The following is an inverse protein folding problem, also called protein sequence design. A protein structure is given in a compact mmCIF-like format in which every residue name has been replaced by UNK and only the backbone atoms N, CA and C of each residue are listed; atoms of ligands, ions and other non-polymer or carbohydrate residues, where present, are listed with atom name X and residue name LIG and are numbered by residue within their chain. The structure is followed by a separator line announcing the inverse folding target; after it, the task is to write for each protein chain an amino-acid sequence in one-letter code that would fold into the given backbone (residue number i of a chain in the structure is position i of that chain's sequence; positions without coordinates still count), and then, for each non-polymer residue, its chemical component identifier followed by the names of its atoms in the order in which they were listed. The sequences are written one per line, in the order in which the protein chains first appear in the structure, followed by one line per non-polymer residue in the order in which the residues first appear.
data_IF_396668641060
#
_entry.id   IF_396668641060
#
_cell.length_a   1.000
_cell.length_b   1.000
_cell.length_c   1.000
_cell.angle_alpha   90.00
_cell.angle_beta   90.00
_cell.angle_gamma   90.00
#
_symmetry.space_group_name_H-M   'P 1'
#
loop_
_entity.id
_entity.type
_entity.pdbx_description
1 polymer ?
#
# COMPACT_ATOMS: atom_id res chain seq x y z
N UNK A 1 -25.85 25.71 -38.63
CA UNK A 1 -26.78 26.29 -39.36
C UNK A 1 -26.16 25.62 -41.07
N UNK A 2 -27.20 25.41 -42.04
CA UNK A 2 -26.70 24.65 -43.00
C UNK A 2 -26.24 26.31 -44.01
N UNK A 3 -24.56 26.45 -44.32
CA UNK A 3 -23.84 27.33 -44.67
C UNK A 3 -24.42 26.83 -46.25
N UNK A 4 -24.76 28.59 -46.81
CA UNK A 4 -24.80 28.54 -48.24
C UNK A 4 -23.83 28.21 -49.01
N UNK A 5 -23.56 27.35 -50.28
CA UNK A 5 -22.36 27.01 -50.79
C UNK A 5 -21.94 28.11 -51.52
N UNK A 6 -20.74 28.63 -51.34
CA UNK A 6 -19.73 29.74 -52.46
C UNK A 6 -20.46 29.81 -53.79
N UNK A 7 -20.80 28.98 -54.24
CA UNK A 7 -21.74 29.11 -55.68
C UNK A 7 -23.08 29.67 -55.56
N UNK A 8 -23.80 29.28 -54.75
CA UNK A 8 -24.83 29.91 -54.29
C UNK A 8 -25.02 31.62 -53.85
N UNK A 9 -24.17 32.02 -52.96
CA UNK A 9 -23.30 33.05 -52.57
C UNK A 9 -23.15 34.01 -53.83
N UNK A 10 -22.56 33.54 -54.81
CA UNK A 10 -21.73 34.07 -55.89
C UNK A 10 -23.09 34.25 -56.90
N UNK A 11 -23.93 33.31 -57.12
CA UNK A 11 -25.12 33.77 -57.88
C UNK A 11 -25.98 34.51 -57.10
N UNK A 12 -26.08 34.56 -55.95
CA UNK A 12 -27.11 35.78 -55.49
C UNK A 12 -26.64 37.50 -55.16
N UNK A 13 -25.69 37.26 -55.13
CA UNK A 13 -24.48 38.75 -55.68
C UNK A 13 -24.83 38.89 -56.79
N UNK A 14 -24.39 38.34 -57.93
CA UNK A 14 -24.54 38.22 -59.22
C UNK A 14 -25.82 38.85 -60.09
N UNK A 15 -26.97 38.45 -58.90
CA UNK A 15 -28.31 38.63 -59.42
C UNK A 15 -28.95 40.22 -58.82
N UNK A 16 -28.07 40.78 -57.74
CA UNK A 16 -28.21 41.99 -57.21
C UNK A 16 -29.08 41.82 -56.00
N UNK A 17 -29.03 40.46 -55.48
CA UNK A 17 -30.09 40.33 -54.30
C UNK A 17 -28.66 40.60 -52.76
N UNK A 18 -27.73 40.57 -53.43
CA UNK A 18 -26.49 40.73 -51.67
C UNK A 18 -25.80 41.46 -52.02
N UNK A 19 -25.77 42.73 -51.03
CA UNK A 19 -24.78 43.94 -51.27
C UNK A 19 -23.50 43.39 -50.85
N UNK A 20 -22.55 43.30 -51.64
CA UNK A 20 -21.05 42.79 -51.48
C UNK A 20 -20.16 43.16 -52.27
N UNK A 21 -18.90 42.96 -51.83
CA UNK A 21 -17.55 43.01 -53.00
C UNK A 21 -17.10 41.83 -52.90
N UNK A 22 -16.13 41.48 -54.26
CA UNK A 22 -15.81 40.47 -54.34
C UNK A 22 -13.39 40.99 -54.50
N UNK A 23 -12.88 40.37 -53.72
CA UNK A 23 -11.50 40.71 -53.76
C UNK A 23 -10.80 39.65 -54.77
N UNK A 24 -9.83 40.37 -55.08
CA UNK A 24 -8.77 39.55 -55.86
C UNK A 24 -8.61 38.42 -55.78
N UNK A 25 -8.43 37.85 -54.19
CA UNK A 25 -8.41 36.45 -54.06
C UNK A 25 -9.24 35.80 -54.17
N UNK A 26 -10.05 35.93 -54.67
CA UNK A 26 -12.14 34.87 -54.79
C UNK A 26 -12.74 35.41 -53.60
N UNK A 27 -12.72 35.40 -52.40
CA UNK A 27 -13.43 35.94 -51.31
C UNK A 27 -14.26 36.91 -51.38
N UNK A 28 -15.90 37.02 -50.97
CA UNK A 28 -16.86 37.84 -51.41
C UNK A 28 -16.98 38.23 -49.88
N UNK A 29 -17.34 39.94 -49.09
CA UNK A 29 -17.67 40.12 -48.58
C UNK A 29 -18.85 41.09 -48.50
N UNK A 30 -19.49 40.57 -47.55
CA UNK A 30 -21.06 41.42 -47.79
C UNK A 30 -21.46 42.43 -46.33
N UNK A 31 -22.00 43.39 -47.18
CA UNK A 31 -22.14 44.65 -45.88
C UNK A 31 -23.15 44.18 -45.06
N UNK A 32 -23.43 44.33 -44.07
CA UNK A 32 -24.42 44.43 -43.59
C UNK A 32 -25.22 45.73 -42.69
N UNK A 33 -26.33 45.92 -43.37
CA UNK A 33 -27.35 47.14 -43.45
C UNK A 33 -26.88 48.06 -41.64
N UNK A 34 -26.80 50.00 -41.85
CA UNK A 34 -26.69 50.52 -40.40
C UNK A 34 -27.69 50.68 -39.82
N UNK A 35 -29.06 50.11 -40.15
CA UNK A 35 -30.13 50.35 -39.84
C UNK A 35 -30.41 49.37 -38.60
N UNK A 36 -29.78 48.08 -38.43
CA UNK A 36 -29.78 47.30 -37.76
C UNK A 36 -28.51 47.12 -36.70
N UNK A 37 -28.58 48.23 -35.50
CA UNK A 37 -27.49 48.29 -34.31
C UNK A 37 -28.30 47.46 -33.53
N UNK A 38 -27.60 46.22 -32.62
CA UNK A 38 -27.92 45.46 -31.80
C UNK A 38 -27.84 46.19 -30.56
N UNK A 39 -29.10 45.64 -29.78
CA UNK A 39 -29.19 45.99 -28.56
C UNK A 39 -28.80 44.80 -27.67
N UNK A 40 -28.15 45.03 -26.34
CA UNK A 40 -27.74 44.40 -25.48
C UNK A 40 -29.26 43.75 -24.64
N UNK A 41 -29.11 42.17 -24.74
CA UNK A 41 -30.40 41.62 -24.24
C UNK A 41 -30.95 41.66 -23.01
N UNK A 42 -29.86 42.23 -21.73
CA UNK A 42 -29.81 42.16 -20.47
C UNK A 42 -30.16 44.04 -20.06
N UNK A 43 -29.28 44.29 -20.46
CA UNK A 43 -29.28 46.02 -19.90
C UNK A 43 -29.41 47.06 -21.63
N UNK A 44 -30.11 46.30 -22.17
CA UNK A 44 -30.89 47.40 -23.74
C UNK A 44 -29.99 48.37 -23.99
N UNK A 45 -28.84 48.33 -23.69
CA UNK A 45 -28.21 49.65 -23.92
C UNK A 45 -27.40 49.12 -25.44
N UNK A 46 -27.24 50.17 -25.99
CA UNK A 46 -27.06 50.30 -27.70
C UNK A 46 -25.09 49.96 -28.09
N UNK A 47 -25.02 49.44 -28.22
CA UNK A 47 -23.88 48.66 -28.62
C UNK A 47 -22.98 49.52 -29.85
N UNK A 48 -22.84 50.60 -30.50
CA UNK A 48 -22.78 51.33 -31.16
C UNK A 48 -21.03 51.33 -31.16
N UNK A 49 -20.54 51.19 -30.32
CA UNK A 49 -18.94 51.69 -30.30
C UNK A 49 -18.23 50.16 -30.15
N UNK A 50 -19.17 48.88 -29.50
CA UNK A 50 -18.10 47.92 -30.01
C UNK A 50 -18.00 47.21 -31.39
N UNK A 51 -18.36 47.72 -32.65
CA UNK A 51 -17.95 47.50 -33.88
C UNK A 51 -16.50 47.64 -34.51
N UNK A 52 -15.50 47.85 -33.57
CA UNK A 52 -14.24 48.06 -33.67
C UNK A 52 -13.27 47.52 -32.72
N UNK A 53 -13.65 47.09 -31.94
CA UNK A 53 -12.96 46.12 -30.75
C UNK A 53 -13.71 44.67 -30.73
N UNK A 54 -13.09 43.31 -30.39
CA UNK A 54 -13.80 42.05 -30.06
C UNK A 54 -13.92 42.43 -28.84
N UNK A 55 -14.87 42.61 -27.49
CA UNK A 55 -15.07 42.40 -26.76
C UNK A 55 -16.83 41.17 -27.00
N UNK A 56 -16.40 40.08 -26.23
CA UNK A 56 -17.11 39.17 -26.13
C UNK A 56 -18.54 39.50 -24.75
N UNK A 57 -18.16 40.55 -24.38
CA UNK A 57 -19.10 41.30 -22.91
C UNK A 57 -19.63 42.96 -23.34
N UNK A 58 -20.87 42.88 -22.74
CA UNK A 58 -21.12 44.48 -22.75
C UNK A 58 -20.36 45.12 -21.71
N UNK A 59 -20.18 46.28 -21.88
CA UNK A 59 -19.51 47.02 -21.39
C UNK A 59 -20.29 48.26 -20.27
N UNK A 60 -21.26 47.63 -20.13
CA UNK A 60 -22.42 48.17 -19.26
C UNK A 60 -22.71 47.01 -17.92
N UNK A 61 -23.39 46.27 -18.33
CA UNK A 61 -23.83 45.22 -17.60
C UNK A 61 -22.91 43.77 -17.60
N UNK A 62 -21.47 43.92 -17.95
CA UNK A 62 -20.65 42.72 -18.59
C UNK A 62 -20.93 41.44 -18.85
N UNK A 63 -22.09 41.17 -19.24
CA UNK A 63 -22.57 39.92 -19.70
C UNK A 63 -21.95 39.54 -21.24
N UNK A 64 -21.98 38.26 -21.43
CA UNK A 64 -21.54 38.02 -23.45
C UNK A 64 -22.79 38.38 -24.24
N UNK A 65 -22.03 38.79 -25.02
CA UNK A 65 -23.09 39.29 -26.39
C UNK A 65 -22.30 38.41 -27.26
N UNK A 66 -22.65 37.14 -27.75
CA UNK A 66 -21.87 36.60 -28.73
C UNK A 66 -23.12 36.56 -29.72
N UNK A 67 -22.73 37.14 -31.13
CA UNK A 67 -23.63 37.42 -32.34
C UNK A 67 -24.17 36.62 -32.99
N UNK A 68 -22.83 35.19 -32.90
CA UNK A 68 -23.09 34.24 -34.17
C UNK A 68 -24.12 32.85 -33.71
N UNK A 69 -24.12 32.37 -32.08
CA UNK A 69 -25.07 31.15 -31.89
C UNK A 69 -25.72 31.50 -30.42
N UNK A 70 -25.87 32.38 -29.53
CA UNK A 70 -26.50 33.06 -28.76
C UNK A 70 -28.16 32.25 -29.00
N UNK A 71 -28.17 32.27 -30.41
CA UNK A 71 -29.87 32.38 -31.06
C UNK A 71 -30.70 30.37 -30.33
N UNK A 72 -29.85 30.22 -29.92
CA UNK A 72 -30.05 28.50 -29.77
C UNK A 72 -29.54 27.93 -28.47
N UNK A 73 -28.81 28.70 -27.62
CA UNK A 73 -28.11 28.14 -26.51
C UNK A 73 -28.12 28.88 -25.07
N UNK A 74 -29.33 29.92 -25.31
CA UNK A 74 -29.75 30.85 -24.10
C UNK A 74 -31.12 30.60 -23.87
N UNK A 75 -31.56 29.61 -22.83
CA UNK A 75 -33.27 29.54 -22.86
C UNK A 75 -33.94 31.22 -22.30
N UNK A 76 -34.98 31.55 -22.60
CA UNK A 76 -35.81 32.45 -22.31
C UNK A 76 -35.82 32.61 -20.90
N UNK A 77 -35.77 31.84 -20.16
CA UNK A 77 -35.79 31.85 -18.55
C UNK A 77 -34.29 32.11 -17.85
N UNK A 78 -33.12 32.05 -18.46
CA UNK A 78 -32.00 32.43 -18.48
C UNK A 78 -31.85 33.96 -18.89
N UNK A 79 -32.29 34.46 -19.96
CA UNK A 79 -32.06 36.37 -20.04
C UNK A 79 -33.43 36.73 -19.32
N UNK A 80 -34.36 35.84 -18.63
CA UNK A 80 -35.54 36.36 -18.10
C UNK A 80 -34.55 36.72 -16.41
N UNK A 81 -34.10 35.52 -15.95
CA UNK A 81 -33.50 35.50 -14.88
C UNK A 81 -32.00 36.68 -14.66
N UNK A 82 -31.29 37.03 -15.97
CA UNK A 82 -30.13 38.05 -16.02
C UNK A 82 -30.82 39.15 -15.54
N UNK A 83 -32.26 39.75 -16.67
CA UNK A 83 -32.80 41.11 -16.50
C UNK A 83 -33.49 41.45 -15.55
N UNK A 84 -33.92 39.97 -14.36
CA UNK A 84 -34.05 40.64 -12.71
C UNK A 84 -32.84 40.73 -11.86
N UNK A 85 -31.85 39.56 -11.90
CA UNK A 85 -31.49 40.16 -11.51
C UNK A 85 -30.03 41.90 -12.00
N UNK A 86 -30.37 41.93 -12.88
CA UNK A 86 -29.62 43.27 -13.24
C UNK A 86 -30.52 44.21 -12.80
N UNK A 87 -32.03 44.59 -12.72
CA UNK A 87 -32.58 45.33 -11.85
C UNK A 87 -32.45 45.47 -10.32
N UNK A 88 -32.17 44.20 -10.11
CA UNK A 88 -31.94 44.15 -8.32
C UNK A 88 -30.58 44.89 -8.05
N UNK A 89 -29.50 44.51 -8.86
CA UNK A 89 -28.37 45.53 -8.68
C UNK A 89 -28.38 46.89 -8.88
N UNK A 90 -29.31 47.33 -9.18
CA UNK A 90 -29.02 48.91 -9.67
C UNK A 90 -30.37 49.28 -8.64
N UNK A 91 -30.85 48.24 -7.31
CA UNK A 91 -31.77 48.96 -6.37
C UNK A 91 -30.76 48.80 -5.40
N UNK A 92 -30.25 48.72 -5.20
CA UNK A 92 -28.98 48.92 -3.89
C UNK A 92 -28.94 47.75 -2.54
N UNK A 93 -29.81 46.57 -3.15
CA UNK A 93 -29.99 45.25 -2.21
C UNK A 93 -29.48 44.10 -2.57
N UNK A 94 -27.95 44.64 -2.33
CA UNK A 94 -26.98 43.87 -3.17
C UNK A 94 -26.01 42.98 -1.54
N UNK A 95 -26.79 43.13 -0.51
CA UNK A 95 -25.80 43.00 0.66
C UNK A 95 -25.88 41.55 1.33
N UNK A 96 -26.71 41.09 1.13
CA UNK A 96 -27.30 39.49 1.19
C UNK A 96 -26.93 38.51 0.65
N UNK A 97 -26.57 39.09 -0.90
CA UNK A 97 -26.25 38.71 -2.09
C UNK A 97 -24.61 37.86 -2.07
N UNK A 98 -24.08 39.10 -1.86
CA UNK A 98 -22.64 38.54 -1.88
C UNK A 98 -21.96 37.91 -0.63
N UNK A 99 -22.39 38.17 0.74
CA UNK A 99 -22.27 37.28 1.79
C UNK A 99 -23.05 36.04 1.31
N UNK A 100 -23.34 35.25 0.89
CA UNK A 100 -24.31 34.40 0.31
C UNK A 100 -22.97 33.40 -0.94
N UNK A 101 -22.56 34.68 -1.65
CA UNK A 101 -22.02 34.15 -2.65
C UNK A 101 -20.38 33.72 -2.64
N UNK A 102 -19.86 34.75 -1.19
CA UNK A 102 -18.74 34.49 -0.59
C UNK A 102 -18.65 32.98 0.52
N UNK A 103 -19.89 32.73 0.86
CA UNK A 103 -20.21 31.40 1.67
C UNK A 103 -19.77 30.56 0.36
N UNK A 104 -20.86 30.34 -0.90
CA UNK A 104 -20.37 29.50 -1.39
C UNK A 104 -18.97 29.15 -2.22
N UNK A 105 -18.37 30.24 -2.18
CA UNK A 105 -16.83 30.77 -2.52
C UNK A 105 -16.13 29.54 -1.58
N UNK A 106 -16.04 30.15 -0.51
CA UNK A 106 -15.63 29.21 0.77
C UNK A 106 -15.96 27.69 0.72
N UNK A 107 -17.30 27.07 0.51
CA UNK A 107 -17.15 25.93 0.16
C UNK A 107 -16.95 25.16 -0.29
N UNK A 108 -16.88 25.97 -1.82
CA UNK A 108 -16.07 25.96 -2.92
C UNK A 108 -14.77 24.89 -3.09
N UNK A 109 -13.92 25.63 -2.71
CA UNK A 109 -12.70 26.12 -2.10
C UNK A 109 -12.55 24.81 -1.12
N UNK A 110 -13.11 24.67 -0.31
CA UNK A 110 -12.83 23.82 1.04
C UNK A 110 -13.24 22.36 0.36
N UNK A 111 -14.68 22.07 -0.75
CA UNK A 111 -14.55 20.99 -1.49
C UNK A 111 -13.54 20.54 -2.41
N UNK A 112 -12.89 21.71 -3.36
CA UNK A 112 -11.42 21.62 -3.78
C UNK A 112 -10.45 20.68 -2.93
N UNK A 113 -10.44 21.68 -1.95
CA UNK A 113 -8.74 20.44 -0.81
C UNK A 113 -9.49 19.42 -0.45
N UNK A 114 -10.45 18.97 -0.06
CA UNK A 114 -10.85 18.00 -0.16
C UNK A 114 -10.80 16.98 -1.05
N UNK A 115 -11.45 17.16 -2.25
CA UNK A 115 -10.93 16.47 -3.62
C UNK A 115 -9.40 16.13 -3.72
N UNK A 116 -8.75 17.31 -3.38
CA UNK A 116 -6.89 16.97 -3.89
C UNK A 116 -6.69 16.43 -2.47
N UNK A 117 -7.16 15.98 -1.53
CA UNK A 117 -6.65 15.19 -0.63
C UNK A 117 -7.49 13.44 -0.56
N UNK A 118 -8.47 13.65 -0.82
CA UNK A 118 -8.84 12.60 -1.60
C UNK A 118 -8.35 11.61 -2.55
N UNK A 119 -7.65 12.45 -3.53
CA UNK A 119 -6.81 12.15 -4.86
C UNK A 119 -5.54 11.38 -4.37
N UNK A 120 -5.32 11.66 -3.48
CA UNK A 120 -3.90 11.88 -3.36
C UNK A 120 -3.54 10.89 -2.29
N UNK A 121 -4.52 10.67 -1.31
CA UNK A 121 -4.96 9.08 -0.80
C UNK A 121 -5.45 8.20 -1.35
N UNK A 122 -6.07 7.95 -2.88
CA UNK A 122 -5.85 7.25 -3.89
C UNK A 122 -4.88 6.56 -4.77
N UNK A 123 -4.29 7.92 -4.87
CA UNK A 123 -2.66 7.57 -5.33
C UNK A 123 -2.10 6.80 -4.73
N UNK A 124 -1.68 7.34 -3.35
CA UNK A 124 -0.91 6.58 -2.70
C UNK A 124 -1.68 5.14 -2.24
N UNK A 125 -2.56 4.84 -1.84
CA UNK A 125 -3.13 3.30 -2.23
C UNK A 125 -3.87 2.35 -3.33
N UNK A 126 -3.12 3.18 -4.39
CA UNK A 126 -2.87 2.82 -5.92
C UNK A 126 -1.48 2.01 -5.64
N UNK A 127 -1.09 2.89 -5.71
CA UNK A 127 0.87 2.53 -5.31
C UNK A 127 1.16 1.73 -4.43
N UNK A 128 0.82 1.17 -3.46
CA UNK A 128 0.78 -0.28 -2.69
C UNK A 128 -0.14 -0.98 -3.08
N UNK A 129 -1.32 -1.27 -3.39
CA UNK A 129 -1.91 -2.41 -4.53
C UNK A 129 -0.78 -2.42 -5.40
N UNK A 130 -0.28 -1.65 -6.55
CA UNK A 130 0.38 -2.09 -7.76
C UNK A 130 1.87 -2.88 -6.61
N UNK A 131 2.52 -1.69 -5.92
CA UNK A 131 3.80 -2.73 -5.13
C UNK A 131 3.29 -4.16 -4.60
N UNK A 132 1.71 -4.52 -4.61
CA UNK A 132 1.92 -5.65 -3.79
C UNK A 132 1.65 -6.90 -5.04
N UNK A 133 1.01 -6.35 -6.41
CA UNK A 133 1.06 -7.32 -7.11
C UNK A 133 2.19 -6.81 -8.09
N UNK A 134 3.12 -6.38 -8.01
CA UNK A 134 4.24 -6.83 -8.44
C UNK A 134 5.09 -7.93 -7.95
N UNK A 135 4.97 -7.45 -6.50
CA UNK A 135 5.42 -8.48 -5.31
C UNK A 135 4.96 -10.28 -6.03
N UNK A 136 4.01 -10.05 -6.21
CA UNK A 136 2.96 -11.61 -6.32
C UNK A 136 2.87 -11.98 -7.55
N UNK A 137 3.58 -10.70 -8.51
CA UNK A 137 4.15 -11.87 -9.92
C UNK A 137 5.49 -11.91 -10.09
N UNK A 138 6.15 -11.79 -9.28
CA UNK A 138 7.49 -11.98 -8.93
C UNK A 138 7.55 -13.23 -8.18
N UNK A 139 7.02 -13.38 -7.42
CA UNK A 139 6.54 -14.73 -6.55
C UNK A 139 5.42 -15.80 -7.53
N UNK A 140 6.23 -16.36 -8.56
CA UNK A 140 5.62 -17.40 -9.78
C UNK A 140 4.47 -18.01 -8.79
N UNK A 141 3.34 -17.53 -8.77
CA UNK A 141 2.26 -18.88 -8.22
C UNK A 141 2.35 -19.87 -8.80
N UNK A 142 2.79 -20.40 -9.67
CA UNK A 142 2.58 -21.46 -10.41
C UNK A 142 3.82 -22.64 -9.73
N UNK A 143 4.66 -21.64 -9.85
CA UNK A 143 5.95 -22.53 -9.04
C UNK A 143 5.84 -22.75 -7.60
N UNK A 144 5.20 -22.05 -7.03
CA UNK A 144 5.04 -22.35 -5.26
C UNK A 144 3.89 -23.43 -5.62
N UNK A 145 3.20 -23.33 -6.53
CA UNK A 145 1.88 -24.52 -6.89
C UNK A 145 2.35 -26.06 -6.68
N UNK A 146 3.24 -25.52 -7.76
CA UNK A 146 3.96 -27.11 -8.15
C UNK A 146 5.32 -27.53 -7.20
N UNK A 147 5.55 -26.33 -6.02
CA UNK A 147 6.35 -27.00 -5.04
C UNK A 147 5.09 -27.52 -4.03
N UNK A 148 4.02 -26.76 -4.15
CA UNK A 148 2.95 -27.47 -3.07
C UNK A 148 2.48 -28.90 -3.06
N UNK A 149 2.37 -28.99 -4.50
CA UNK A 149 1.79 -30.12 -4.71
C UNK A 149 2.68 -31.34 -4.81
N UNK A 150 4.29 -31.17 -5.17
CA UNK A 150 5.34 -32.19 -5.18
C UNK A 150 5.40 -32.41 -3.67
N UNK A 151 5.26 -31.41 -2.92
CA UNK A 151 5.36 -31.79 -1.06
C UNK A 151 3.72 -32.68 -1.30
N UNK A 152 2.71 -32.55 -1.34
CA UNK A 152 1.54 -33.14 -1.29
C UNK A 152 1.50 -34.49 -1.52
N UNK A 153 2.34 -34.89 -3.05
CA UNK A 153 2.58 -36.02 -3.14
C UNK A 153 3.68 -36.78 -3.15
N UNK A 154 4.69 -36.37 -2.47
CA UNK A 154 5.88 -36.94 -1.41
C UNK A 154 5.26 -37.51 0.05
N UNK A 155 4.03 -37.23 0.24
CA UNK A 155 3.90 -37.18 1.72
C UNK A 155 3.37 -38.97 2.34
N UNK A 156 3.40 -39.69 1.22
CA UNK A 156 2.74 -40.95 1.85
C UNK A 156 4.02 -42.02 2.14
N UNK A 157 4.80 -41.84 1.46
CA UNK A 157 5.95 -43.26 1.43
C UNK A 157 7.30 -42.57 2.38
N UNK A 158 7.58 -40.94 2.29
CA UNK A 158 9.24 -40.34 2.70
C UNK A 158 9.32 -39.73 4.00
N UNK A 159 8.35 -40.31 4.79
CA UNK A 159 8.09 -39.47 6.92
C UNK A 159 9.56 -39.60 7.15
N UNK A 160 10.10 -41.40 7.02
CA UNK A 160 11.26 -41.40 7.33
C UNK A 160 12.48 -40.74 7.21
N UNK A 161 12.68 -40.65 5.76
CA UNK A 161 13.60 -39.54 4.98
C UNK A 161 14.12 -38.02 5.55
N UNK A 162 13.08 -37.48 6.36
CA UNK A 162 13.31 -36.60 6.60
C UNK A 162 14.21 -36.21 7.69
N UNK A 163 14.17 -37.50 9.01
CA UNK A 163 15.32 -37.15 9.99
C UNK A 163 16.21 -37.49 9.91
N UNK A 164 17.26 -36.75 8.93
CA UNK A 164 18.87 -36.76 8.43
C UNK A 164 19.85 -36.51 9.57
N UNK A 165 20.89 -37.16 9.94
CA UNK A 165 21.55 -36.57 11.07
C UNK A 165 22.33 -36.57 10.24
N UNK A 166 23.93 -35.44 10.40
CA UNK A 166 25.33 -35.68 9.36
C UNK A 166 25.85 -36.40 10.96
N UNK A 167 25.51 -36.47 12.54
CA UNK A 167 26.63 -37.44 13.31
C UNK A 167 25.41 -38.84 13.89
N UNK A 168 24.58 -38.84 13.31
CA UNK A 168 23.51 -40.58 13.90
C UNK A 168 22.78 -40.03 14.82
N UNK A 169 22.18 -38.91 15.48
CA UNK A 169 21.36 -38.74 16.16
C UNK A 169 19.75 -39.08 15.68
N UNK A 170 19.46 -39.97 16.94
CA UNK A 170 18.21 -40.25 16.44
C UNK A 170 17.18 -39.25 16.99
N UNK A 171 16.35 -38.78 15.87
CA UNK A 171 15.57 -37.74 16.39
C UNK A 171 13.64 -38.60 16.88
N UNK A 172 13.63 -39.61 16.14
CA UNK A 172 12.05 -40.31 16.66
C UNK A 172 11.77 -40.26 17.59
N UNK A 173 12.37 -40.19 18.87
CA UNK A 173 11.91 -39.99 20.34
C UNK A 173 11.59 -38.05 20.27
N UNK A 174 11.99 -37.31 19.78
CA UNK A 174 11.67 -36.29 19.87
C UNK A 174 10.47 -35.40 19.11
N UNK A 175 10.31 -36.15 17.68
CA UNK A 175 9.22 -36.82 16.99
C UNK A 175 8.10 -37.02 17.53
N UNK A 176 7.84 -38.29 18.72
CA UNK A 176 6.74 -38.74 19.16
C UNK A 176 6.53 -37.69 20.65
N UNK A 177 7.74 -36.97 20.72
CA UNK A 177 7.25 -36.32 22.33
C UNK A 177 6.37 -34.84 21.49
N UNK A 178 6.84 -34.53 20.98
CA UNK A 178 6.40 -33.51 19.97
C UNK A 178 4.70 -33.32 19.56
N UNK A 179 4.48 -34.73 18.22
CA UNK A 179 3.54 -35.14 18.03
C UNK A 179 2.37 -35.18 19.39
N UNK A 180 2.93 -36.04 20.05
CA UNK A 180 1.79 -35.86 21.52
C UNK A 180 1.66 -34.44 22.48
N UNK A 181 2.32 -33.37 21.95
CA UNK A 181 2.30 -32.44 22.51
C UNK A 181 3.16 -32.05 23.95
N UNK A 182 4.20 -33.09 24.32
CA UNK A 182 5.11 -32.87 25.44
C UNK A 182 6.04 -32.03 25.47
N UNK A 183 5.57 -30.67 25.84
CA UNK A 183 6.50 -29.79 25.33
C UNK A 183 7.86 -29.40 26.32
N UNK A 184 7.70 -30.13 27.40
CA UNK A 184 8.91 -29.94 28.56
C UNK A 184 9.78 -30.89 27.93
N UNK A 185 8.91 -32.21 27.62
CA UNK A 185 9.58 -33.10 27.56
C UNK A 185 10.87 -33.44 26.08
N UNK A 186 10.04 -32.54 25.20
CA UNK A 186 10.90 -32.53 24.33
C UNK A 186 11.47 -31.10 24.45
N UNK A 187 11.61 -30.07 24.92
CA UNK A 187 12.29 -29.15 25.05
C UNK A 187 13.69 -29.90 25.70
N UNK A 188 13.37 -30.70 26.98
CA UNK A 188 14.52 -31.57 27.16
C UNK A 188 15.02 -32.21 26.52
N UNK A 189 14.40 -33.23 25.67
CA UNK A 189 15.29 -34.11 24.87
C UNK A 189 15.83 -33.40 23.71
N UNK A 190 15.26 -31.86 23.37
CA UNK A 190 16.10 -31.13 22.12
C UNK A 190 17.55 -30.89 23.00
N UNK A 191 17.35 -29.92 24.37
CA UNK A 191 18.72 -30.04 24.57
C UNK A 191 19.49 -31.28 25.27
N UNK A 192 19.36 -32.66 25.08
CA UNK A 192 20.14 -33.94 25.33
C UNK A 192 20.42 -34.09 23.79
N UNK A 193 20.03 -33.81 22.51
CA UNK A 193 20.19 -34.37 21.82
C UNK A 193 21.11 -32.93 21.42
N UNK A 194 21.43 -32.17 21.30
CA UNK A 194 22.05 -31.01 20.99
C UNK A 194 23.55 -31.20 21.96
N UNK A 195 23.29 -31.77 23.26
CA UNK A 195 24.32 -32.07 23.62
C UNK A 195 25.70 -33.08 23.21
N UNK A 196 24.84 -34.21 22.46
CA UNK A 196 25.03 -35.63 22.22
C UNK A 196 25.83 -35.29 21.06
N UNK A 197 24.87 -34.38 19.81
CA UNK A 197 25.51 -33.91 18.64
C UNK A 197 26.86 -33.24 18.34
N UNK A 198 27.63 -32.62 19.91
CA UNK A 198 28.67 -31.90 20.31
C UNK A 198 29.38 -33.12 21.14
N UNK A 199 29.18 -34.13 21.62
CA UNK A 199 29.77 -34.71 22.63
C UNK A 199 30.30 -33.90 23.90
N UNK A 200 29.13 -33.58 24.19
CA UNK A 200 29.61 -32.38 25.67
C UNK A 200 28.49 -33.17 26.45
N UNK A 201 27.85 -33.98 26.78
CA UNK A 201 27.06 -34.72 27.53
C UNK A 201 27.52 -34.97 29.19
N UNK A 202 28.72 -35.28 29.05
CA UNK A 202 29.71 -35.17 30.31
C UNK A 202 29.58 -33.90 31.28
N UNK A 203 29.50 -32.82 30.35
CA UNK A 203 30.04 -31.20 30.76
C UNK A 203 28.52 -30.57 30.78
N UNK A 204 27.09 -31.10 29.76
CA UNK A 204 26.16 -30.54 30.68
C UNK A 204 25.37 -29.38 30.05
N UNK A 205 26.71 -28.93 28.71
CA UNK A 205 26.15 -27.19 28.61
C UNK A 205 27.14 -27.08 27.07
N UNK A 206 26.78 -25.96 26.33
CA UNK A 206 27.35 -25.80 25.20
C UNK A 206 28.55 -24.27 25.35
N UNK A 207 28.98 -24.26 24.44
CA UNK A 207 29.92 -22.97 24.49
C UNK A 207 29.22 -22.43 22.97
N UNK A 208 29.57 -20.70 22.83
CA UNK A 208 29.36 -20.32 21.56
C UNK A 208 29.65 -21.11 20.31
N UNK A 209 31.11 -21.68 20.74
CA UNK A 209 31.83 -22.33 19.68
C UNK A 209 31.25 -23.68 19.29
N UNK A 210 30.57 -24.03 20.27
CA UNK A 210 30.00 -25.52 19.76
C UNK A 210 28.85 -25.12 19.22
N UNK A 211 27.71 -23.94 19.46
CA UNK A 211 26.48 -23.58 18.68
C UNK A 211 26.89 -23.26 17.41
N UNK A 212 28.09 -22.75 16.87
CA UNK A 212 28.63 -21.78 15.43
C UNK A 212 28.89 -23.42 14.67
N UNK A 213 29.51 -24.24 15.48
CA UNK A 213 30.46 -25.57 14.68
C UNK A 213 29.16 -27.20 14.42
N UNK A 214 27.99 -26.53 15.20
CA UNK A 214 26.88 -27.07 15.25
C UNK A 214 26.30 -27.87 14.17
N UNK A 215 26.25 -28.92 13.83
CA UNK A 215 25.94 -29.99 12.17
C UNK A 215 24.92 -29.21 11.73
N UNK A 216 24.66 -28.55 10.45
CA UNK A 216 23.81 -27.64 9.95
C UNK A 216 22.57 -28.57 9.83
N UNK A 217 22.83 -30.17 8.99
CA UNK A 217 21.50 -31.04 8.91
C UNK A 217 20.86 -31.54 10.24
N UNK A 218 21.80 -31.54 11.24
CA UNK A 218 21.26 -31.82 12.61
C UNK A 218 20.48 -30.22 13.34
N UNK A 219 20.63 -29.23 13.08
CA UNK A 219 20.39 -27.76 13.34
C UNK A 219 18.80 -28.20 12.70
N UNK A 220 18.95 -28.41 10.93
CA UNK A 220 17.33 -27.73 10.83
C UNK A 220 16.42 -29.53 10.38
N UNK A 221 16.79 -30.20 11.37
CA UNK A 221 16.23 -30.90 11.33
C UNK A 221 15.70 -30.73 12.74
N UNK A 222 16.08 -30.25 13.90
CA UNK A 222 15.56 -29.88 14.80
C UNK A 222 14.40 -28.77 14.83
N UNK A 223 15.30 -27.60 13.93
CA UNK A 223 14.46 -26.53 13.75
C UNK A 223 13.00 -26.97 13.10
N UNK A 224 13.31 -27.93 11.89
CA UNK A 224 11.58 -28.10 11.14
C UNK A 224 10.97 -28.84 11.97
N UNK A 225 11.55 -29.78 12.82
CA UNK A 225 10.98 -30.61 13.74
C UNK A 225 9.56 -29.36 14.82
N UNK A 226 10.45 -28.27 15.13
CA UNK A 226 9.74 -27.79 15.97
C UNK A 226 8.53 -26.94 15.54
N UNK A 227 9.36 -26.30 14.08
CA UNK A 227 8.25 -25.41 13.52
C UNK A 227 7.06 -26.08 12.98
N UNK A 228 7.03 -27.53 12.56
CA UNK A 228 6.11 -28.56 12.06
C UNK A 228 4.93 -28.34 13.02
N UNK A 229 5.65 -29.34 14.31
CA UNK A 229 4.89 -30.00 15.03
C UNK A 229 4.25 -29.03 15.79
N UNK A 230 4.64 -27.46 15.43
CA UNK A 230 3.71 -26.48 16.64
C UNK A 230 3.00 -25.60 16.02
N UNK A 231 2.87 -25.74 14.42
CA UNK A 231 2.20 -24.77 13.40
C UNK A 231 3.12 -23.58 13.08
N UNK A 232 4.23 -23.92 12.78
CA UNK A 232 5.45 -22.89 12.67
C UNK A 232 5.25 -21.35 14.11
N UNK A 233 5.15 -21.98 15.12
CA UNK A 233 5.33 -20.81 15.93
C UNK A 233 6.60 -20.81 16.98
N UNK A 234 7.07 -22.46 16.99
CA UNK A 234 8.32 -22.32 18.20
C UNK A 234 9.23 -23.03 17.14
N UNK A 235 10.66 -23.10 17.28
CA UNK A 235 11.60 -23.09 16.66
C UNK A 235 12.39 -22.41 16.63
N UNK A 236 14.05 -22.74 16.42
CA UNK A 236 15.24 -21.58 16.33
C UNK A 236 15.25 -20.60 15.17
N UNK A 237 14.52 -20.98 14.31
CA UNK A 237 14.03 -19.48 12.91
C UNK A 237 13.52 -18.85 13.45
N UNK A 238 12.32 -19.11 13.94
CA UNK A 238 11.39 -18.20 14.90
C UNK A 238 12.02 -17.51 15.60
N UNK A 239 12.62 -17.85 16.61
CA UNK A 239 13.55 -16.97 18.01
C UNK A 239 14.71 -16.34 16.76
N UNK A 240 15.24 -16.41 15.49
CA UNK A 240 15.97 -15.69 14.96
C UNK A 240 14.82 -14.61 14.57
N UNK A 241 13.79 -14.70 14.01
CA UNK A 241 12.98 -13.40 13.07
C UNK A 241 12.49 -12.82 14.47
N UNK A 242 11.98 -13.08 15.42
CA UNK A 242 11.86 -12.18 17.23
C UNK A 242 13.20 -11.66 17.26
N UNK A 243 14.28 -11.63 17.23
CA UNK A 243 15.64 -11.61 17.35
C UNK A 243 15.77 -10.36 16.64
N UNK A 244 15.50 -10.33 14.91
CA UNK A 244 15.80 -9.49 14.02
C UNK A 244 14.80 -7.97 14.23
N UNK A 245 13.44 -8.57 14.45
CA UNK A 245 12.38 -7.49 14.92
C UNK A 245 12.92 -6.60 16.22
N UNK A 246 13.17 -7.30 16.95
CA UNK A 246 14.00 -6.36 18.11
C UNK A 246 15.57 -5.69 17.78
N UNK A 247 16.31 -5.74 16.63
CA UNK A 247 17.36 -5.18 16.51
C UNK A 247 18.72 -6.08 17.15
N UNK A 248 18.17 -7.31 18.33
CA UNK A 248 19.10 -7.69 18.98
C UNK A 248 19.35 -7.56 20.33
N UNK A 249 18.15 -6.60 20.43
CA UNK A 249 18.04 -6.28 22.24
C UNK A 249 17.74 -7.89 22.77
N UNK A 250 19.03 -8.05 23.88
CA UNK A 250 17.93 -9.30 24.24
C UNK A 250 17.23 -8.87 25.21
N UNK A 251 16.59 -7.91 26.30
CA UNK A 251 15.53 -8.00 27.07
C UNK A 251 14.60 -7.67 26.22
N UNK A 252 14.26 -6.94 25.26
CA UNK A 252 13.33 -6.51 24.60
C UNK A 252 12.69 -8.20 23.20
N UNK A 253 13.91 -9.02 23.28
CA UNK A 253 13.77 -10.75 22.50
C UNK A 253 13.13 -11.20 23.85
N UNK A 254 13.92 -11.37 25.27
CA UNK A 254 13.56 -12.25 26.37
C UNK A 254 11.72 -12.15 26.39
N UNK A 255 11.43 -10.26 26.54
CA UNK A 255 10.22 -10.00 26.71
C UNK A 255 9.04 -10.65 25.93
N UNK A 256 9.88 -10.25 24.65
CA UNK A 256 8.89 -10.90 23.48
C UNK A 256 8.58 -12.50 23.29
N UNK A 257 9.60 -12.98 23.60
CA UNK A 257 9.17 -14.69 23.30
C UNK A 257 8.80 -14.98 24.65
N UNK A 258 8.59 -14.37 25.90
CA UNK A 258 7.46 -14.86 27.12
C UNK A 258 9.12 -15.51 28.27
N UNK A 259 9.99 -15.09 28.18
CA UNK A 259 10.61 -15.87 29.04
C UNK A 259 11.02 -14.81 30.51
N UNK A 260 10.67 -13.81 30.17
CA UNK A 260 11.01 -12.57 31.68
C UNK A 260 9.39 -12.49 31.88
N UNK A 261 9.19 -11.94 33.25
CA UNK A 261 8.05 -11.20 33.42
C UNK A 261 8.31 -10.46 34.53
N UNK A 262 7.60 -8.41 33.70
CA UNK A 262 8.54 -7.75 33.92
C UNK A 262 10.05 -7.56 34.02
N UNK A 263 10.77 -7.65 35.44
CA UNK A 263 12.72 -7.32 35.19
C UNK A 263 12.92 -8.37 35.89
N UNK A 264 11.90 -9.72 36.26
CA UNK A 264 12.96 -10.91 36.30
C UNK A 264 12.39 -12.11 35.47
N UNK A 265 13.35 -12.71 35.20
CA UNK A 265 13.81 -13.53 34.13
C UNK A 265 13.26 -14.85 35.10
N UNK A 266 12.36 -15.91 34.42
CA UNK A 266 11.53 -17.11 34.47
C UNK A 266 12.75 -18.43 34.72
N UNK A 267 12.64 -18.84 35.84
CA UNK A 267 13.22 -20.28 35.63
C UNK A 267 12.56 -21.19 35.27
N UNK A 268 13.29 -22.08 34.57
CA UNK A 268 12.48 -22.65 33.85
C UNK A 268 11.60 -24.22 34.43
N UNK A 269 11.43 -24.10 35.56
CA UNK A 269 10.85 -24.44 36.44
C UNK A 269 9.08 -23.57 36.45
N UNK A 270 9.24 -22.25 35.90
CA UNK A 270 8.17 -21.45 35.97
C UNK A 270 8.19 -21.60 34.33
N UNK A 271 8.66 -21.95 33.52
CA UNK A 271 8.22 -21.80 31.84
C UNK A 271 7.38 -22.54 31.75
N UNK A 272 6.46 -21.40 30.62
CA UNK A 272 4.76 -21.90 29.94
C UNK A 272 4.98 -23.38 29.04
N UNK A 273 5.15 -24.38 29.27
CA UNK A 273 5.36 -25.52 28.17
C UNK A 273 3.68 -25.98 28.06
N UNK A 274 3.57 -24.91 26.91
CA UNK A 274 1.89 -25.07 26.23
C UNK A 274 1.98 -24.26 24.69
N UNK A 275 1.04 -24.85 24.08
CA UNK A 275 1.40 -24.38 22.27
C UNK A 275 0.65 -22.82 22.48
N UNK A 276 -0.37 -22.65 23.70
CA UNK A 276 -0.56 -21.47 23.29
C UNK A 276 0.71 -19.78 24.17
N UNK A 277 1.81 -20.65 24.52
CA UNK A 277 2.66 -19.46 24.35
C UNK A 277 3.37 -18.86 23.26
N UNK A 278 4.28 -17.37 23.43
CA UNK A 278 4.41 -16.82 22.62
C UNK A 278 5.24 -17.35 21.09
N UNK A 279 5.39 -16.66 20.24
CA UNK A 279 5.94 -17.34 19.19
C UNK A 279 7.62 -17.10 19.57
N UNK A 280 8.26 -18.24 19.34
CA UNK A 280 10.00 -18.37 19.67
C UNK A 280 10.00 -18.91 21.29
N UNK A 281 9.34 -19.50 21.61
CA UNK A 281 8.98 -19.36 23.24
C UNK A 281 9.66 -20.85 23.64
N UNK A 282 9.93 -21.48 22.94
CA UNK A 282 10.41 -23.02 22.62
C UNK A 282 11.41 -23.19 21.06
N UNK A 283 12.61 -24.10 21.49
CA UNK A 283 13.16 -24.76 22.63
C UNK A 283 13.99 -23.52 23.42
N UNK A 284 14.29 -24.08 25.00
CA UNK A 284 15.09 -23.50 25.73
C UNK A 284 16.00 -24.25 25.82
N UNK A 285 17.64 -23.33 25.38
CA UNK A 285 18.68 -24.33 25.90
C UNK A 285 19.05 -23.57 26.61
N UNK A 286 18.56 -22.92 28.09
CA UNK A 286 19.27 -22.61 29.43
C UNK A 286 19.65 -23.36 30.07
N UNK A 287 21.35 -22.62 30.83
CA UNK A 287 21.64 -23.35 31.29
C UNK A 287 21.57 -22.88 32.93
N UNK A 288 21.45 -23.77 33.93
CA UNK A 288 21.45 -23.03 35.77
C UNK A 288 19.56 -22.65 35.92
N UNK A 289 18.79 -23.46 35.78
CA UNK A 289 17.15 -23.39 35.54
C UNK A 289 17.34 -22.16 35.52
N UNK A 290 16.99 -21.40 34.41
CA UNK A 290 16.71 -20.12 34.36
C UNK A 290 16.38 -19.80 32.43
N UNK A 291 15.06 -19.73 31.74
CA UNK A 291 14.75 -20.01 30.75
C UNK A 291 15.21 -18.99 30.01
N UNK A 292 16.45 -18.00 30.21
CA UNK A 292 17.22 -17.16 29.21
C UNK A 292 18.51 -17.96 29.46
N UNK A 293 19.36 -18.06 28.10
CA UNK A 293 20.18 -18.82 27.47
C UNK A 293 21.26 -18.47 28.09
N UNK A 294 21.74 -18.82 29.29
CA UNK A 294 22.68 -19.23 29.73
C UNK A 294 23.56 -20.61 28.94
N UNK A 295 24.72 -20.23 28.56
CA UNK A 295 24.99 -21.99 28.25
C UNK A 295 26.78 -21.77 28.18
N UNK A 296 27.04 -22.30 28.86
CA UNK A 296 28.79 -21.97 29.30
C UNK A 296 29.21 -20.68 30.02
N UNK A 297 30.61 -20.75 29.22
CA UNK A 297 31.36 -18.93 30.06
C UNK A 297 31.09 -18.25 29.09
N UNK A 298 30.07 -17.68 27.98
CA UNK A 298 29.76 -16.73 27.49
C UNK A 298 28.03 -16.28 28.29
N UNK A 299 28.01 -14.62 27.99
CA UNK A 299 27.11 -13.98 28.24
C UNK A 299 25.32 -14.24 27.23
N UNK A 300 24.67 -13.94 27.53
CA UNK A 300 22.64 -15.03 27.25
C UNK A 300 22.91 -14.23 26.01
N UNK A 301 23.55 -13.23 25.73
CA UNK A 301 23.62 -12.41 24.33
C UNK A 301 24.34 -12.94 23.45
N UNK A 302 25.81 -13.14 23.90
CA UNK A 302 26.56 -13.32 22.91
C UNK A 302 26.22 -14.94 22.43
N UNK A 303 25.85 -16.01 23.34
CA UNK A 303 25.07 -17.29 22.77
C UNK A 303 23.95 -17.12 21.51
N UNK A 304 22.96 -16.24 22.24
CA UNK A 304 21.93 -15.58 20.96
C UNK A 304 22.51 -15.01 19.97
N UNK A 305 23.77 -14.07 19.77
CA UNK A 305 24.14 -14.22 18.43
C UNK A 305 24.20 -15.03 17.73
N UNK A 306 25.30 -15.76 18.79
CA UNK A 306 25.88 -17.04 17.95
C UNK A 306 24.58 -18.24 17.23
N UNK A 307 23.59 -18.60 18.21
CA UNK A 307 22.52 -19.31 17.63
C UNK A 307 21.72 -18.42 16.72
N UNK A 308 21.46 -17.32 16.42
CA UNK A 308 20.89 -16.39 15.20
C UNK A 308 21.58 -16.89 14.30
N UNK A 309 22.94 -16.52 14.26
CA UNK A 309 24.07 -16.36 13.40
C UNK A 309 23.81 -17.44 12.48
N UNK A 310 24.14 -18.86 13.21
CA UNK A 310 24.04 -20.18 12.40
C UNK A 310 22.32 -20.09 12.09
N UNK A 311 21.44 -19.85 12.23
CA UNK A 311 20.58 -19.90 11.78
C UNK A 311 20.36 -19.31 10.54
N UNK A 312 21.32 -18.23 10.28
CA UNK A 312 20.73 -16.72 9.16
C UNK A 312 22.17 -17.34 8.27
N UNK A 313 23.05 -18.34 8.50
CA UNK A 313 24.24 -18.83 7.39
C UNK A 313 23.19 -19.56 6.61
N UNK A 314 22.81 -20.27 6.75
CA UNK A 314 22.03 -21.64 6.55
C UNK A 314 20.78 -21.14 5.35
N UNK A 315 20.19 -19.62 5.52
CA UNK A 315 19.36 -19.14 4.34
C UNK A 315 20.16 -18.88 3.35
N UNK A 316 21.06 -18.18 3.84
CA UNK A 316 22.28 -17.54 2.42
C UNK A 316 23.56 -18.84 2.07
N UNK A 317 23.17 -19.82 2.65
CA UNK A 317 23.88 -20.96 1.43
C UNK A 317 23.58 -21.51 0.29
N UNK A 318 22.69 -20.88 -0.79
CA UNK A 318 22.11 -21.17 -1.75
C UNK A 318 22.37 -19.99 -3.04
N UNK A 319 23.88 -20.28 -3.46
CA UNK A 319 24.41 -19.87 -4.60
C UNK A 319 25.73 -21.20 -5.23
#
# INVERSE_FOLDING_TARGET
SRGISYKTAWRQWKSGRLDGYQLPSGAIFVRVDPANIPLCLVCDTSLKSLMSASPLNCPVCGWVVSWADAKSLIEREQINWARKMWAKCQSGQSSNHDVAFSRLELRLDALQVQLQRATEERQYLQSQLDWVLEWLDRTNPDRIAQMLLNIETQSSEDFESTLQSEVGLDYKPLRELLVARQWRDADAMTRSLMLQGMQRETEGWLTPEDIEHFPPMDWQTLDWLWYEYSGGRFGFSVQQWMWQEVSGDYTAFCDRVGWRNRENWLYYDDVRFDIDAPAGHLPILGWQKRSCYGIGGGTAAEIMASLVAKSGNMEAGED
#
